data_IF_758147270736
#
_entry.id   IF_758147270736
#
_cell.length_a   1.000
_cell.length_b   1.000
_cell.length_c   1.000
_cell.angle_alpha   90.00
_cell.angle_beta   90.00
_cell.angle_gamma   90.00
#
_symmetry.space_group_name_H-M   'P 1'
#
loop_
_entity.id
_entity.type
_entity.pdbx_description
1 polymer ?
#
# COMPACT_ATOMS: atom_id res chain seq x y z
N UNK A 1 -53.65 -36.66 28.50
CA UNK A 1 -54.73 -37.37 28.09
C UNK A 1 -54.66 -37.16 26.39
N UNK A 2 -54.22 -38.46 25.75
CA UNK A 2 -54.41 -38.96 24.05
C UNK A 2 -52.72 -38.66 23.46
N UNK A 3 -52.66 -39.41 22.92
CA UNK A 3 -52.88 -40.32 21.29
C UNK A 3 -52.89 -38.77 20.49
N UNK A 4 -52.75 -39.29 19.12
CA UNK A 4 -51.85 -40.45 18.45
C UNK A 4 -52.16 -39.62 17.01
N UNK A 5 -51.07 -40.20 16.01
CA UNK A 5 -50.96 -41.59 15.61
C UNK A 5 -49.57 -41.04 14.88
N UNK A 6 -48.57 -41.73 14.25
CA UNK A 6 -48.66 -43.04 12.78
C UNK A 6 -49.08 -42.90 11.86
N UNK A 7 -49.22 -43.19 10.68
CA UNK A 7 -48.14 -44.15 10.07
C UNK A 7 -48.22 -44.02 9.18
N UNK A 8 -47.05 -43.84 7.91
CA UNK A 8 -46.85 -45.08 6.96
C UNK A 8 -45.57 -44.61 6.09
N UNK A 9 -45.07 -45.53 5.28
CA UNK A 9 -44.51 -47.12 5.14
C UNK A 9 -44.96 -47.48 3.99
N UNK A 10 -44.27 -47.56 2.90
CA UNK A 10 -44.50 -48.49 1.45
C UNK A 10 -43.14 -49.08 1.33
N UNK A 11 -42.97 -50.24 0.54
CA UNK A 11 -41.73 -50.51 0.06
C UNK A 11 -41.84 -52.05 -0.66
N UNK A 12 -41.40 -52.53 -1.48
CA UNK A 12 -41.69 -53.10 -2.55
C UNK A 12 -40.57 -53.41 -3.40
N UNK A 13 -40.26 -54.92 -3.81
CA UNK A 13 -39.08 -55.61 -3.70
C UNK A 13 -38.27 -55.78 -5.51
N UNK A 14 -37.56 -56.74 -5.34
CA UNK A 14 -36.88 -57.12 -6.22
C UNK A 14 -37.01 -57.93 -7.59
N UNK A 15 -36.59 -58.55 -8.18
CA UNK A 15 -35.11 -58.92 -8.46
C UNK A 15 -34.21 -59.25 -9.37
N UNK A 16 -32.57 -59.85 -9.40
CA UNK A 16 -31.89 -60.52 -9.99
C UNK A 16 -32.38 -60.10 -11.40
N UNK A 17 -30.95 -60.20 -12.32
CA UNK A 17 -30.50 -60.90 -13.59
C UNK A 17 -29.39 -60.15 -13.99
N UNK A 18 -28.03 -60.27 -14.36
CA UNK A 18 -27.08 -61.90 -14.91
C UNK A 18 -25.70 -61.20 -14.69
N UNK A 19 -24.99 -62.17 -14.95
CA UNK A 19 -23.39 -62.45 -15.23
C UNK A 19 -22.55 -63.04 -16.87
N UNK A 20 -22.21 -62.88 -17.10
CA UNK A 20 -20.96 -61.33 -17.09
C UNK A 20 -20.09 -61.02 -18.49
N UNK A 21 -19.66 -60.38 -18.19
CA UNK A 21 -18.40 -60.20 -19.91
C UNK A 21 -17.14 -60.07 -19.27
N UNK A 22 -16.04 -61.26 -19.65
CA UNK A 22 -14.99 -61.43 -19.49
C UNK A 22 -14.08 -60.45 -20.34
N UNK A 23 -13.07 -60.04 -20.04
CA UNK A 23 -11.64 -58.93 -20.54
C UNK A 23 -10.65 -59.55 -19.75
N UNK A 24 -9.76 -59.53 -20.66
CA UNK A 24 -8.12 -59.86 -19.81
C UNK A 24 -7.51 -58.56 -18.90
N UNK A 25 -6.27 -58.60 -18.50
CA UNK A 25 -6.11 -57.64 -17.35
C UNK A 25 -4.85 -57.22 -18.35
N UNK A 26 -5.51 -55.79 -19.28
CA UNK A 26 -3.99 -55.43 -19.48
C UNK A 26 -2.44 -55.25 -18.92
N UNK A 27 -1.49 -55.73 -18.85
CA UNK A 27 -0.53 -55.54 -18.22
C UNK A 27 0.11 -54.75 -18.33
N UNK A 28 -0.24 -53.20 -16.99
CA UNK A 28 0.73 -52.23 -17.15
C UNK A 28 2.50 -52.55 -17.30
N UNK A 29 2.87 -51.43 -18.24
CA UNK A 29 3.99 -51.40 -18.20
C UNK A 29 5.16 -51.02 -16.41
N UNK A 30 6.00 -50.92 -16.25
CA UNK A 30 6.68 -50.85 -15.48
C UNK A 30 7.03 -49.47 -15.45
N UNK A 31 7.15 -48.78 -16.86
CA UNK A 31 7.56 -47.66 -17.36
C UNK A 31 6.23 -46.54 -16.70
N UNK A 32 5.05 -47.01 -16.83
CA UNK A 32 4.00 -45.61 -16.16
C UNK A 32 3.88 -45.85 -14.64
N UNK A 33 4.43 -46.47 -13.83
CA UNK A 33 4.92 -46.28 -12.24
C UNK A 33 5.92 -45.57 -12.19
N UNK A 34 6.42 -44.42 -13.00
CA UNK A 34 7.63 -43.79 -12.79
C UNK A 34 6.78 -41.83 -13.10
N UNK A 35 5.83 -41.69 -12.89
CA UNK A 35 5.33 -40.22 -13.32
C UNK A 35 5.08 -39.52 -12.47
N UNK A 36 4.67 -40.44 -11.19
CA UNK A 36 3.62 -40.33 -9.88
C UNK A 36 5.26 -39.59 -8.81
N UNK A 37 6.32 -39.13 -8.99
CA UNK A 37 6.66 -38.45 -7.98
C UNK A 37 7.88 -37.31 -8.74
N UNK A 38 7.16 -36.02 -9.00
CA UNK A 38 7.75 -35.14 -9.99
C UNK A 38 7.65 -33.66 -9.36
N UNK A 39 8.32 -33.77 -7.56
CA UNK A 39 8.10 -32.29 -6.96
C UNK A 39 7.67 -30.46 -7.56
N UNK A 40 8.21 -30.88 -9.26
CA UNK A 40 8.52 -29.55 -10.00
C UNK A 40 7.38 -29.23 -10.67
N UNK A 41 6.53 -29.07 -10.07
CA UNK A 41 4.87 -28.21 -10.54
C UNK A 41 4.33 -27.35 -9.53
N UNK A 42 4.45 -26.99 -8.77
CA UNK A 42 4.03 -25.67 -7.81
C UNK A 42 5.04 -24.65 -8.62
N UNK A 43 4.27 -23.96 -9.57
CA UNK A 43 5.09 -22.48 -9.92
C UNK A 43 5.44 -21.95 -9.02
N UNK A 44 6.63 -21.30 -8.66
CA UNK A 44 7.61 -20.91 -7.54
C UNK A 44 6.94 -19.62 -6.98
N UNK A 45 6.47 -18.89 -5.57
CA UNK A 45 6.37 -18.09 -5.22
C UNK A 45 7.83 -17.72 -5.51
N UNK A 46 7.60 -16.72 -5.60
CA UNK A 46 9.40 -15.46 -6.12
C UNK A 46 10.10 -15.01 -4.89
N UNK A 47 11.04 -15.71 -4.87
CA UNK A 47 11.72 -15.83 -3.45
C UNK A 47 12.29 -14.79 -3.04
N UNK A 48 11.96 -14.21 -2.59
CA UNK A 48 11.93 -12.35 -1.61
C UNK A 48 12.71 -12.92 -0.34
N UNK A 49 13.79 -11.70 0.14
CA UNK A 49 14.53 -11.78 1.59
C UNK A 49 13.52 -12.41 2.62
N UNK A 50 12.32 -12.03 2.93
CA UNK A 50 12.06 -11.61 3.63
C UNK A 50 10.23 -12.35 3.40
N UNK A 51 10.75 -13.36 2.41
CA UNK A 51 8.93 -14.43 2.26
C UNK A 51 9.14 -15.29 3.28
N UNK A 52 7.64 -15.21 4.23
CA UNK A 52 7.69 -16.36 5.04
C UNK A 52 7.86 -18.02 4.32
N UNK A 53 8.22 -18.38 5.41
CA UNK A 53 8.22 -20.15 4.90
C UNK A 53 6.95 -20.57 4.31
N UNK A 54 6.73 -21.35 3.51
CA UNK A 54 6.10 -21.76 2.87
C UNK A 54 4.96 -22.93 3.75
N UNK A 55 5.53 -23.84 4.66
CA UNK A 55 4.75 -24.93 5.72
C UNK A 55 3.92 -23.54 6.53
N UNK A 56 4.45 -21.98 7.16
CA UNK A 56 3.55 -21.31 7.73
C UNK A 56 2.29 -20.59 7.20
N UNK A 57 2.25 -20.50 5.51
CA UNK A 57 1.23 -20.31 4.82
C UNK A 57 0.40 -21.75 4.50
N UNK A 58 1.12 -22.94 4.34
CA UNK A 58 0.06 -23.87 4.49
C UNK A 58 -1.16 -24.43 5.32
N UNK A 59 -1.90 -24.33 4.56
CA UNK A 59 -3.88 -25.01 5.32
C UNK A 59 -3.91 -23.75 6.23
N UNK A 60 -3.87 -22.24 6.04
CA UNK A 60 -4.33 -21.15 6.22
C UNK A 60 -5.75 -21.14 5.58
N UNK A 61 -6.41 -21.84 4.89
CA UNK A 61 -8.02 -21.89 4.42
C UNK A 61 -7.50 -20.85 2.98
N UNK A 62 -6.66 -20.43 2.51
CA UNK A 62 -6.37 -19.35 1.53
C UNK A 62 -6.56 -19.91 -0.02
N UNK A 63 -7.18 -18.67 -0.91
CA UNK A 63 -6.63 -19.59 -2.33
C UNK A 63 -5.52 -18.69 -2.64
N UNK A 64 -5.02 -19.35 -3.54
CA UNK A 64 -3.38 -19.07 -4.50
C UNK A 64 -3.06 -17.38 -4.50
N UNK A 65 -4.25 -16.92 -4.78
CA UNK A 65 -4.33 -15.14 -4.89
C UNK A 65 -3.96 -14.92 -3.47
N UNK A 66 -4.57 -15.51 -2.35
CA UNK A 66 -4.71 -14.25 -1.06
C UNK A 66 -3.34 -14.91 -0.72
N UNK A 67 -2.88 -16.66 -0.75
CA UNK A 67 -1.60 -17.07 0.13
C UNK A 67 -0.05 -15.77 -0.36
N UNK A 68 -0.24 -15.92 -1.99
CA UNK A 68 0.74 -15.00 -2.69
C UNK A 68 0.93 -13.40 -1.93
N UNK A 69 -0.41 -12.84 -1.92
CA UNK A 69 -1.06 -11.46 -1.19
C UNK A 69 -0.52 -11.22 0.22
N UNK A 70 -0.87 -12.78 0.78
CA UNK A 70 -0.33 -12.30 2.36
C UNK A 70 0.96 -12.60 2.46
N UNK A 71 1.63 -13.34 1.63
CA UNK A 71 3.23 -13.53 1.47
C UNK A 71 3.93 -12.13 1.28
N UNK A 72 3.81 -11.49 -0.19
CA UNK A 72 4.07 -10.03 -0.57
C UNK A 72 4.01 -9.51 0.87
N UNK A 73 3.08 -8.94 1.46
CA UNK A 73 2.60 -8.20 2.27
C UNK A 73 3.35 -8.41 3.83
N UNK A 74 3.83 -9.80 4.42
CA UNK A 74 4.46 -10.21 5.42
C UNK A 74 6.02 -9.52 4.51
N UNK A 75 6.41 -10.20 3.25
CA UNK A 75 7.47 -9.91 2.76
C UNK A 75 7.85 -8.27 3.26
N UNK A 76 6.89 -7.07 2.84
CA UNK A 76 7.29 -5.75 2.64
C UNK A 76 6.91 -5.01 4.27
N UNK A 77 5.89 -5.71 5.34
CA UNK A 77 6.04 -5.20 6.69
C UNK A 77 7.54 -5.73 7.12
N UNK A 78 8.09 -6.66 6.92
CA UNK A 78 9.44 -7.01 7.64
C UNK A 78 10.60 -6.68 6.73
N UNK A 79 10.62 -6.07 5.55
CA UNK A 79 11.58 -5.55 4.97
C UNK A 79 11.39 -3.74 6.02
N UNK A 80 9.85 -3.31 6.34
CA UNK A 80 9.82 -2.03 7.06
C UNK A 80 10.23 -2.14 8.40
N UNK A 81 9.95 -3.35 9.23
CA UNK A 81 10.99 -3.24 10.59
C UNK A 81 12.54 -3.33 10.48
N UNK A 82 12.72 -4.32 9.71
CA UNK A 82 14.39 -4.29 9.07
C UNK A 82 15.46 -2.69 8.77
N UNK A 83 14.15 -2.25 7.80
CA UNK A 83 14.85 -0.69 7.82
C UNK A 83 14.08 0.81 8.95
N UNK A 84 13.53 0.31 9.98
CA UNK A 84 13.12 1.01 10.71
C UNK A 84 14.22 0.07 12.12
N UNK A 85 14.72 -1.05 12.34
CA UNK A 85 15.75 -1.46 12.69
C UNK A 85 16.86 -0.70 12.72
N UNK A 86 17.53 -0.68 11.10
CA UNK A 86 18.53 -0.25 10.22
C UNK A 86 18.71 1.25 10.56
N UNK A 87 17.55 2.27 10.95
CA UNK A 87 17.66 3.84 10.95
C UNK A 87 18.33 3.67 12.53
N UNK A 88 18.09 2.92 13.15
CA UNK A 88 18.60 2.46 14.92
C UNK A 88 19.77 2.06 15.25
N UNK A 89 20.59 1.87 14.13
CA UNK A 89 21.65 0.79 13.92
C UNK A 89 21.76 -0.46 14.49
N UNK A 90 20.18 -1.04 15.31
CA UNK A 90 19.91 -2.32 15.58
C UNK A 90 19.42 -3.48 14.53
N UNK A 91 20.09 -3.28 13.26
CA UNK A 91 19.83 -3.90 12.03
C UNK A 91 20.88 -5.71 12.39
N UNK A 92 20.22 -7.21 11.84
CA UNK A 92 21.14 -7.88 12.03
C UNK A 92 21.83 -7.60 10.42
N UNK A 93 23.16 -8.62 10.01
CA UNK A 93 23.27 -7.84 8.61
C UNK A 93 22.42 -8.91 7.81
N UNK A 94 22.12 -8.53 6.54
CA UNK A 94 21.95 -9.43 5.16
C UNK A 94 22.22 -10.51 4.88
N UNK A 95 21.71 -11.65 5.11
CA UNK A 95 22.36 -13.29 4.58
C UNK A 95 22.26 -13.11 2.91
N UNK A 96 23.82 -12.70 2.62
CA UNK A 96 24.17 -12.30 1.20
C UNK A 96 23.99 -14.03 0.80
N UNK A 97 23.64 -15.06 1.28
CA UNK A 97 23.45 -16.80 0.42
C UNK A 97 22.38 -16.42 -0.23
N UNK A 98 21.23 -15.91 0.59
CA UNK A 98 19.98 -15.76 0.19
C UNK A 98 19.45 -14.79 -1.37
N UNK A 99 18.91 -15.66 -2.08
CA UNK A 99 19.06 -15.10 -3.42
C UNK A 99 18.36 -14.16 -3.83
N UNK A 100 17.44 -13.23 -2.96
CA UNK A 100 16.69 -11.91 -2.47
C UNK A 100 17.93 -11.07 -2.09
N UNK A 101 18.72 -11.49 -1.68
CA UNK A 101 19.59 -10.83 -0.63
C UNK A 101 20.16 -8.82 -0.98
N UNK A 102 20.37 -9.48 -2.64
CA UNK A 102 21.20 -8.70 -3.25
C UNK A 102 19.73 -7.09 -3.49
N UNK A 103 18.73 -7.93 -4.34
CA UNK A 103 17.74 -6.98 -4.78
C UNK A 103 17.04 -6.18 -3.08
N UNK A 104 16.50 -6.87 -2.26
CA UNK A 104 16.49 -6.50 -1.08
C UNK A 104 17.00 -5.04 -0.44
N UNK A 105 18.92 -5.14 -0.58
CA UNK A 105 20.01 -4.48 -0.39
C UNK A 105 19.83 -2.77 -1.61
N UNK A 106 19.75 -3.47 -2.61
CA UNK A 106 19.28 -2.34 -3.45
C UNK A 106 18.05 -1.51 -3.27
N UNK A 107 17.15 -1.99 -2.31
CA UNK A 107 15.96 -1.68 -2.45
C UNK A 107 16.36 -0.51 -0.94
N UNK A 108 16.83 -1.17 0.01
CA UNK A 108 17.34 -0.32 1.15
C UNK A 108 18.16 0.54 1.03
N UNK A 109 19.10 0.72 0.10
CA UNK A 109 20.07 1.58 -0.43
C UNK A 109 19.23 2.95 -0.83
N UNK A 110 18.63 2.25 -1.59
CA UNK A 110 17.79 3.62 -2.67
C UNK A 110 17.01 3.76 -1.52
N UNK A 111 16.35 3.63 -0.22
CA UNK A 111 15.42 4.31 0.97
C UNK A 111 15.83 5.11 1.76
N UNK A 112 17.17 4.57 2.04
CA UNK A 112 18.16 5.76 2.78
C UNK A 112 18.96 6.68 2.26
N UNK A 113 19.15 7.11 0.84
CA UNK A 113 19.59 7.80 0.06
C UNK A 113 19.18 9.42 -0.31
N UNK A 114 17.58 9.53 0.24
CA UNK A 114 16.86 10.70 0.58
C UNK A 114 15.91 11.37 1.54
N UNK A 115 15.77 11.73 2.22
CA UNK A 115 14.35 11.90 2.74
C UNK A 115 12.94 11.79 2.11
N UNK A 116 13.05 12.37 0.66
CA UNK A 116 11.88 11.95 -0.69
C UNK A 116 12.06 10.35 -0.72
N UNK A 117 12.95 9.59 -0.79
CA UNK A 117 13.06 7.95 -1.41
C UNK A 117 12.94 7.67 -0.14
N UNK A 118 12.90 7.72 1.69
CA UNK A 118 12.56 7.29 2.74
C UNK A 118 11.04 7.48 2.61
N UNK A 119 10.27 8.63 2.55
CA UNK A 119 8.78 8.64 2.19
C UNK A 119 8.36 7.81 1.55
N UNK A 120 8.80 7.82 0.23
CA UNK A 120 8.44 7.05 -0.91
C UNK A 120 8.33 5.65 -0.51
N UNK A 121 9.89 4.83 0.04
CA UNK A 121 9.96 3.26 -0.22
C UNK A 121 9.72 3.07 0.83
N UNK A 122 9.82 3.41 2.56
CA UNK A 122 9.77 2.89 3.98
C UNK A 122 8.18 1.97 3.81
N UNK A 123 8.36 0.59 4.32
CA UNK A 123 6.48 0.03 4.21
C UNK A 123 5.51 0.33 5.62
N UNK A 124 6.26 0.81 6.54
CA UNK A 124 5.56 1.07 7.73
C UNK A 124 4.98 2.94 7.67
N UNK A 125 3.89 3.09 7.60
CA UNK A 125 3.50 4.18 6.95
C UNK A 125 3.97 5.59 8.15
N UNK A 126 4.20 5.53 9.51
CA UNK A 126 4.41 6.44 10.55
C UNK A 126 5.88 5.95 10.63
N UNK A 127 6.95 5.42 9.93
CA UNK A 127 8.37 5.39 9.97
C UNK A 127 8.99 6.24 8.75
N UNK A 128 8.17 6.58 7.63
CA UNK A 128 8.91 7.81 6.90
C UNK A 128 9.29 8.94 7.44
N UNK A 129 10.42 9.15 6.95
CA UNK A 129 11.64 10.61 7.34
C UNK A 129 10.04 12.22 7.60
N UNK A 130 9.52 11.71 7.07
CA UNK A 130 8.37 13.32 7.01
C UNK A 130 7.66 12.68 8.09
N UNK A 131 6.69 11.75 8.21
CA UNK A 131 6.28 11.28 9.27
C UNK A 131 6.75 11.36 10.73
N UNK A 132 8.15 11.06 10.88
CA UNK A 132 9.06 11.25 12.02
C UNK A 132 8.95 12.40 12.49
N UNK A 133 8.92 13.65 11.68
CA UNK A 133 8.95 14.65 11.61
C UNK A 133 7.59 15.69 12.12
N UNK A 134 6.23 15.14 11.48
CA UNK A 134 5.02 15.24 12.06
C UNK A 134 5.23 14.97 13.54
N UNK A 135 5.31 13.64 13.71
CA UNK A 135 4.58 12.87 15.11
C UNK A 135 5.85 13.27 16.14
N UNK A 136 6.92 13.96 15.64
CA UNK A 136 7.38 14.67 16.64
C UNK A 136 7.42 15.83 16.81
N UNK A 137 6.89 16.75 16.12
CA UNK A 137 6.51 18.20 16.14
C UNK A 137 5.10 18.03 16.85
N UNK A 138 4.42 17.22 16.14
CA UNK A 138 2.73 17.49 16.39
C UNK A 138 2.51 15.71 17.17
N UNK A 139 2.63 15.50 18.53
CA UNK A 139 2.64 14.24 18.99
C UNK A 139 0.83 13.26 19.17
N UNK A 140 0.54 12.46 18.50
CA UNK A 140 -0.61 11.71 18.45
C UNK A 140 -0.65 12.00 20.36
N UNK A 141 -2.22 12.75 20.24
CA UNK A 141 -2.95 12.97 21.70
C UNK A 141 -3.63 11.39 22.16
N UNK A 142 -3.78 11.34 23.13
CA UNK A 142 -5.04 10.36 24.01
C UNK A 142 -6.41 10.85 23.73
N UNK A 143 -6.46 12.31 22.91
CA UNK A 143 -7.79 12.34 22.74
C UNK A 143 -7.63 13.34 21.77
N UNK A 144 -8.36 13.58 20.96
CA UNK A 144 -8.44 14.46 19.64
C UNK A 144 -9.10 15.85 19.94
N UNK A 145 -9.33 16.33 20.68
CA UNK A 145 -10.12 17.45 21.50
C UNK A 145 -8.84 18.43 22.26
N UNK A 146 -7.72 17.45 22.41
CA UNK A 146 -6.60 18.53 22.59
C UNK A 146 -5.38 19.42 21.99
N UNK A 147 -6.48 19.10 20.33
CA UNK A 147 -6.06 19.82 19.22
C UNK A 147 -6.29 20.80 19.15
N UNK A 148 -5.83 22.22 18.51
CA UNK A 148 -6.24 23.03 18.30
C UNK A 148 -6.65 23.02 17.04
N UNK A 149 -7.10 24.26 16.47
CA UNK A 149 -7.12 24.63 14.64
C UNK A 149 -5.87 24.77 14.17
N UNK A 150 -5.07 25.59 14.98
CA UNK A 150 -3.26 25.80 14.33
C UNK A 150 -2.76 24.12 14.21
N UNK A 151 -3.15 22.95 15.43
CA UNK A 151 -2.19 21.92 15.06
C UNK A 151 -2.66 20.89 13.77
N UNK A 152 -4.49 21.03 13.67
CA UNK A 152 -5.24 20.43 12.60
C UNK A 152 -4.55 21.05 11.10
N UNK A 153 -3.99 22.40 11.05
CA UNK A 153 -3.74 23.17 9.97
C UNK A 153 -2.14 23.06 9.48
N UNK A 154 -1.71 22.72 10.71
CA UNK A 154 -0.80 22.61 10.18
C UNK A 154 -0.32 21.25 9.70
N UNK A 155 -0.93 20.26 10.01
CA UNK A 155 -0.81 18.67 9.53
C UNK A 155 -1.43 18.91 8.17
N UNK A 156 -2.22 19.63 7.74
CA UNK A 156 -2.82 19.94 6.31
C UNK A 156 -1.97 20.63 5.40
N UNK A 157 -1.34 21.84 6.20
CA UNK A 157 -0.23 22.09 5.06
C UNK A 157 1.32 21.03 5.08
N UNK A 158 1.77 20.90 6.04
CA UNK A 158 2.65 20.14 5.85
C UNK A 158 2.21 18.59 5.19
N UNK A 159 1.52 17.88 5.31
CA UNK A 159 0.96 16.82 4.02
C UNK A 159 1.16 17.36 3.21
N UNK A 160 0.43 18.66 2.40
CA UNK A 160 -0.68 18.96 0.87
C UNK A 160 0.72 19.20 0.16
N UNK A 161 2.00 20.28 1.11
CA UNK A 161 2.35 21.03 0.58
C UNK A 161 4.60 20.69 0.66
N UNK A 162 4.82 19.95 1.69
CA UNK A 162 6.62 19.97 2.12
C UNK A 162 6.39 18.39 2.36
N UNK A 163 5.51 17.66 2.53
CA UNK A 163 6.22 15.97 2.34
C UNK A 163 6.96 15.56 1.78
N UNK A 164 7.98 15.16 2.21
CA UNK A 164 9.13 14.78 1.47
C UNK A 164 10.02 15.45 1.49
N UNK A 165 10.06 17.03 2.27
CA UNK A 165 11.37 17.64 2.26
C UNK A 165 11.30 17.96 3.63
N UNK A 166 12.24 18.04 4.91
CA UNK A 166 12.50 17.96 5.97
C UNK A 166 12.72 20.22 6.06
N UNK A 167 13.05 20.42 5.19
CA UNK A 167 13.53 22.24 5.12
C UNK A 167 12.12 22.40 5.46
N UNK A 168 11.53 22.28 4.08
CA UNK A 168 10.29 22.56 3.87
C UNK A 168 9.54 22.55 4.73
N UNK A 169 9.60 21.43 6.09
CA UNK A 169 8.46 21.00 6.91
C UNK A 169 8.76 22.10 7.75
N UNK A 170 10.34 22.69 8.07
CA UNK A 170 10.74 23.05 9.23
C UNK A 170 10.33 24.51 8.80
N UNK A 171 10.22 25.31 7.65
CA UNK A 171 10.21 26.40 6.73
C UNK A 171 8.56 26.88 6.92
N UNK A 172 7.56 26.20 7.11
CA UNK A 172 6.41 26.34 7.63
C UNK A 172 5.30 25.60 8.73
N UNK A 173 6.32 25.94 9.67
CA UNK A 173 6.35 25.21 10.71
C UNK A 173 5.76 26.63 11.85
N UNK A 174 4.21 26.54 12.17
CA UNK A 174 3.54 27.70 12.99
C UNK A 174 4.13 27.30 14.43
N UNK A 175 4.75 28.36 15.19
CA UNK A 175 5.28 27.89 16.26
C UNK A 175 4.43 28.41 17.81
N UNK A 176 3.43 28.93 17.04
CA UNK A 176 2.24 30.06 18.28
C UNK A 176 0.76 29.53 17.79
N UNK A 177 0.43 29.18 19.26
CA UNK A 177 -1.66 28.48 18.34
C UNK A 177 -2.14 29.76 18.62
N UNK A 178 -1.97 30.67 17.24
CA UNK A 178 -2.51 31.34 16.81
C UNK A 178 -2.86 31.55 15.40
N UNK A 179 -3.90 32.03 14.79
CA UNK A 179 -4.26 32.45 13.60
C UNK A 179 -2.79 32.47 12.63
N UNK A 180 -2.59 31.63 11.66
CA UNK A 180 -1.69 32.35 10.75
C UNK A 180 -1.54 32.93 9.75
N UNK A 181 -0.28 33.51 9.38
CA UNK A 181 -0.70 34.65 8.14
C UNK A 181 -0.11 33.41 6.96
N UNK A 182 -1.51 33.61 6.50
CA UNK A 182 -1.69 32.71 5.60
C UNK A 182 -0.85 33.39 3.94
N UNK A 183 -0.92 35.12 3.90
CA UNK A 183 -0.62 35.69 2.92
C UNK A 183 1.30 35.42 2.68
N UNK A 184 1.77 35.24 4.33
CA UNK A 184 3.36 35.09 4.36
C UNK A 184 3.74 33.47 4.09
N UNK A 185 2.93 32.41 4.53
CA UNK A 185 3.02 31.49 4.14
C UNK A 185 2.66 30.67 2.93
N UNK A 186 1.49 31.31 2.01
CA UNK A 186 1.44 31.23 0.36
C UNK A 186 2.77 31.89 0.05
N UNK A 187 3.40 33.45 0.24
CA UNK A 187 4.60 33.51 -0.70
C UNK A 187 5.96 32.70 -0.24
N UNK A 188 5.87 31.82 0.78
CA UNK A 188 7.09 30.94 0.73
C UNK A 188 6.57 30.00 0.24
N UNK A 189 5.41 29.24 0.26
CA UNK A 189 5.04 28.27 -0.43
C UNK A 189 4.97 27.98 -1.91
N UNK A 190 5.29 29.63 -2.73
CA UNK A 190 5.31 29.94 -3.81
C UNK A 190 6.44 29.83 -4.37
N UNK A 191 7.87 30.23 -3.71
CA UNK A 191 8.85 30.29 -3.87
C UNK A 191 9.56 28.62 -4.22
N UNK A 192 9.06 27.53 -3.69
CA UNK A 192 9.42 26.20 -3.67
C UNK A 192 9.55 26.06 -5.04
N UNK A 193 10.46 24.68 -5.57
CA UNK A 193 10.66 24.02 -6.45
C UNK A 193 10.58 24.95 -8.03
N UNK A 194 11.28 24.56 -8.76
CA UNK A 194 11.65 25.14 -10.21
C UNK A 194 10.50 25.43 -11.26
N UNK A 195 9.75 26.67 -11.20
CA UNK A 195 9.19 27.44 -11.98
C UNK A 195 7.76 28.19 -11.19
N UNK A 196 7.15 28.67 -11.79
CA UNK A 196 6.05 29.54 -11.41
C UNK A 196 5.06 28.61 -11.61
N UNK A 197 4.47 27.99 -12.04
CA UNK A 197 3.21 27.71 -12.25
C UNK A 197 2.98 26.65 -11.55
N UNK A 198 3.99 25.14 -10.80
CA UNK A 198 3.23 23.98 -10.40
C UNK A 198 5.06 23.84 -9.06
N UNK A 199 4.16 23.06 -7.87
CA UNK A 199 5.05 22.67 -7.10
C UNK A 199 5.01 21.27 -6.90
N UNK A 200 6.15 20.77 -7.33
CA UNK A 200 5.84 19.00 -7.24
C UNK A 200 6.33 18.58 -5.85
N UNK A 201 5.12 17.83 -5.51
CA UNK A 201 5.30 17.33 -3.97
C UNK A 201 6.07 15.76 -3.76
N UNK A 202 7.38 15.65 -3.65
CA UNK A 202 8.67 15.31 -3.69
C UNK A 202 7.90 13.23 -3.66
N UNK A 203 7.37 13.55 -2.70
CA UNK A 203 7.07 11.52 -1.79
C UNK A 203 5.99 11.44 -2.79
N UNK A 204 4.87 11.93 -3.73
CA UNK A 204 3.89 11.69 -3.98
C UNK A 204 4.34 11.41 -5.71
N UNK A 205 5.40 11.37 -6.34
CA UNK A 205 5.82 10.91 -7.45
C UNK A 205 5.34 11.61 -8.41
N UNK A 206 3.90 11.58 -9.07
CA UNK A 206 4.01 13.11 -10.14
C UNK A 206 3.07 13.56 -9.76
N UNK A 207 2.46 13.92 -8.67
CA UNK A 207 1.56 14.99 -7.80
C UNK A 207 2.25 16.42 -8.13
N UNK A 208 1.89 16.85 -8.43
CA UNK A 208 1.87 19.01 -8.37
C UNK A 208 0.66 19.68 -8.15
N UNK A 209 0.99 20.60 -7.13
CA UNK A 209 0.13 21.65 -6.34
C UNK A 209 0.19 22.89 -8.10
N UNK A 210 -1.23 23.27 -7.58
CA UNK A 210 -0.96 24.50 -9.04
C UNK A 210 -0.66 25.74 -8.15
N UNK A 211 0.26 26.04 -8.52
CA UNK A 211 0.77 27.51 -7.55
C UNK A 211 0.05 28.78 -6.97
N UNK A 212 -0.91 28.88 -8.38
CA UNK A 212 -1.83 30.01 -8.71
C UNK A 212 -3.02 29.95 -7.92
N UNK A 213 -2.77 28.80 -7.08
CA UNK A 213 -4.41 27.95 -6.33
C UNK A 213 -3.87 27.64 -4.53
N UNK A 214 -2.75 27.72 -4.39
CA UNK A 214 -2.26 28.18 -2.61
C UNK A 214 -2.42 28.78 -2.10
N UNK A 215 -3.51 30.11 -2.57
CA UNK A 215 -3.98 30.79 -1.42
C UNK A 215 -5.49 30.29 -0.95
N UNK A 216 -6.14 30.25 -2.14
CA UNK A 216 -7.34 29.65 -1.68
C UNK A 216 -7.96 27.97 -0.63
N UNK A 217 -6.38 27.37 -1.19
CA UNK A 217 -5.94 25.81 -0.63
C UNK A 217 -5.71 26.50 0.85
N UNK A 218 -4.83 27.67 1.28
CA UNK A 218 -4.59 27.55 2.45
C UNK A 218 -5.79 27.89 3.63
N UNK A 219 -6.46 28.88 2.75
CA UNK A 219 -8.10 29.53 3.51
C UNK A 219 -8.79 28.05 3.59
N UNK A 220 -9.48 27.45 2.74
CA UNK A 220 -10.01 26.45 2.51
C UNK A 220 -9.37 25.21 3.77
N UNK A 221 -8.26 25.14 3.84
CA UNK A 221 -7.74 23.82 4.84
C UNK A 221 -7.89 25.32 6.41
N UNK A 222 -7.30 26.31 6.23
CA UNK A 222 -7.73 26.74 7.61
C UNK A 222 -9.40 26.64 8.18
N UNK A 223 -9.79 26.91 7.17
CA UNK A 223 -11.60 26.55 7.49
C UNK A 223 -11.84 25.22 7.99
N UNK A 224 -11.38 24.24 7.24
CA UNK A 224 -11.73 22.93 7.39
C UNK A 224 -10.76 22.75 8.84
N UNK A 225 -10.25 23.44 9.28
CA UNK A 225 -9.82 23.13 10.49
C UNK A 225 -10.22 23.71 12.10
N UNK A 226 -10.88 25.16 11.12
CA UNK A 226 -12.12 25.25 12.35
C UNK A 226 -13.52 23.98 12.68
N UNK A 227 -13.70 23.33 11.07
CA UNK A 227 -14.68 22.85 10.86
C UNK A 227 -14.49 21.67 11.91
N UNK A 228 -13.14 20.98 11.47
CA UNK A 228 -13.01 19.30 12.24
C UNK A 228 -12.79 20.24 14.07
N UNK A 229 -11.82 21.01 14.78
CA UNK A 229 -12.07 21.32 15.98
C UNK A 229 -13.30 21.65 16.31
N UNK A 230 -14.02 22.19 16.15
CA UNK A 230 -15.32 22.65 16.47
C UNK A 230 -16.78 21.54 16.37
N UNK A 231 -16.33 20.56 15.89
CA UNK A 231 -17.30 18.93 15.56
C UNK A 231 -16.49 17.98 16.73
N UNK A 232 -15.50 18.32 17.22
CA UNK A 232 -14.94 17.22 18.08
C UNK A 232 -14.81 17.49 19.73
N UNK A 233 -16.18 17.61 20.32
CA UNK A 233 -16.03 17.79 21.60
C UNK A 233 -16.12 16.28 22.50
N UNK A 234 -15.36 16.35 23.79
CA UNK A 234 -15.08 15.26 24.45
C UNK A 234 -16.25 13.99 24.70
N UNK A 235 -17.74 14.55 24.23
CA UNK A 235 -19.00 13.70 23.83
C UNK A 235 -19.89 13.66 22.65
N UNK A 236 -19.02 13.45 21.43
CA UNK A 236 -19.45 13.40 20.27
C UNK A 236 -19.02 12.45 19.39
N UNK A 237 -19.31 11.13 19.06
CA UNK A 237 -18.61 10.27 17.90
C UNK A 237 -18.10 10.93 17.16
N UNK A 238 -17.05 10.59 16.39
CA UNK A 238 -16.03 11.19 15.35
C UNK A 238 -17.35 10.55 13.87
N UNK A 239 -17.20 11.59 12.83
CA UNK A 239 -17.59 11.27 11.59
C UNK A 239 -16.95 10.04 11.34
N UNK A 240 -17.25 8.96 10.35
CA UNK A 240 -16.58 7.89 9.99
C UNK A 240 -15.73 7.88 8.59
N UNK A 241 -14.90 7.52 8.54
CA UNK A 241 -13.54 7.78 7.43
C UNK A 241 -14.27 8.22 5.85
N UNK A 242 -15.38 7.45 5.21
CA UNK A 242 -15.68 7.99 4.20
C UNK A 242 -16.05 9.09 4.57
N UNK A 243 -17.14 9.64 5.76
CA UNK A 243 -18.09 11.11 5.52
C UNK A 243 -16.55 11.83 5.95
N UNK A 244 -15.38 11.78 6.11
CA UNK A 244 -15.01 12.68 6.41
C UNK A 244 -13.95 12.51 4.95
N UNK A 245 -13.81 11.58 4.51
CA UNK A 245 -12.85 11.57 2.80
C UNK A 245 -14.12 12.05 1.91
N UNK A 246 -15.14 12.33 1.74
CA UNK A 246 -15.97 12.33 0.74
C UNK A 246 -16.05 14.30 1.32
N UNK A 247 -16.15 14.64 2.25
CA UNK A 247 -16.08 16.06 3.32
C UNK A 247 -15.01 16.64 2.21
N UNK A 248 -13.84 15.82 2.15
CA UNK A 248 -12.34 16.76 1.83
C UNK A 248 -12.21 16.54 -0.10
N UNK A 249 -12.58 15.38 -0.48
CA UNK A 249 -12.62 15.33 -1.70
C UNK A 249 -14.11 16.47 -2.32
N UNK A 250 -15.04 16.73 -2.02
CA UNK A 250 -15.81 17.91 -2.18
C UNK A 250 -14.92 19.63 -1.97
N UNK A 251 -14.29 19.75 -1.21
CA UNK A 251 -13.37 20.81 -1.39
C UNK A 251 -12.58 21.13 -2.29
N UNK A 252 -12.07 20.38 -3.44
CA UNK A 252 -11.82 20.38 -4.85
C UNK A 252 -9.73 20.53 -4.08
N UNK A 253 -9.71 20.15 -3.59
CA UNK A 253 -8.00 20.62 -3.76
C UNK A 253 -6.95 20.31 -5.12
N UNK A 254 -6.38 21.16 -5.49
CA UNK A 254 -6.30 21.80 -6.47
C UNK A 254 -5.08 21.05 -7.03
N UNK A 255 -5.03 19.91 -6.96
CA UNK A 255 -3.43 18.79 -7.61
C UNK A 255 -3.79 18.74 -8.94
N UNK A 256 -2.57 18.59 -9.65
CA UNK A 256 -2.52 17.90 -10.74
C UNK A 256 -1.74 16.02 -11.10
N UNK A 257 -2.40 14.84 -11.54
CA UNK A 257 -3.43 15.36 -11.54
C UNK A 257 -4.36 15.06 -10.21
N UNK A 258 -5.73 14.89 -10.96
CA UNK A 258 -6.97 15.33 -9.92
C UNK A 258 -7.59 13.96 -9.76
N UNK A 259 -6.66 13.45 -8.48
CA UNK A 259 -7.29 11.35 -8.11
C UNK A 259 -7.54 11.46 -6.55
N UNK A 260 -7.77 12.64 -6.33
CA UNK A 260 -8.09 12.62 -4.46
C UNK A 260 -7.01 12.20 -3.48
N UNK A 261 -5.78 11.97 -3.66
CA UNK A 261 -4.31 11.35 -3.11
C UNK A 261 -4.37 12.53 -1.76
N UNK A 262 -4.55 13.68 -2.23
CA UNK A 262 -4.46 14.46 -0.84
C UNK A 262 -5.54 14.21 0.20
N UNK A 263 -7.06 14.05 -0.03
CA UNK A 263 -7.51 13.74 0.52
C UNK A 263 -7.77 12.72 1.48
N UNK A 264 -7.08 11.88 0.33
CA UNK A 264 -7.17 10.51 1.43
C UNK A 264 -5.86 10.34 2.23
N UNK A 265 -4.81 10.66 1.63
CA UNK A 265 -3.76 10.97 3.03
C UNK A 265 -4.22 11.84 4.11
N UNK A 266 -5.14 12.56 3.92
CA UNK A 266 -5.35 13.88 4.83
C UNK A 266 -6.60 13.08 5.95
N UNK A 267 -7.13 12.19 5.00
CA UNK A 267 -8.13 11.41 5.93
C UNK A 267 -7.43 10.45 6.31
N UNK A 268 -6.50 9.90 6.24
CA UNK A 268 -5.45 8.73 6.87
C UNK A 268 -4.75 9.39 8.53
N UNK A 269 -4.13 10.47 7.81
CA UNK A 269 -3.73 11.33 9.29
C UNK A 269 -4.84 11.55 10.41
N UNK A 270 -5.81 12.13 9.78
CA UNK A 270 -7.05 12.19 10.74
C UNK A 270 -7.43 11.36 11.23
N UNK A 271 -7.48 9.82 10.73
CA UNK A 271 -7.84 8.83 11.70
C UNK A 271 -6.95 8.80 12.55
N UNK A 272 -5.51 8.84 12.14
CA UNK A 272 -4.40 8.84 13.67
C UNK A 272 -4.21 9.59 14.51
N UNK A 273 -4.96 11.00 14.56
CA UNK A 273 -5.63 11.76 15.29
C UNK A 273 -6.94 11.98 16.04
N UNK A 274 -7.87 10.77 15.56
CA UNK A 274 -8.71 10.80 16.29
C UNK A 274 -9.47 11.50 15.39
N UNK A 275 -9.87 12.25 14.38
CA UNK A 275 -10.36 12.62 13.67
C UNK A 275 -12.09 11.86 13.27
N UNK A 276 -11.34 11.06 12.45
CA UNK A 276 -13.03 10.00 12.54
C UNK A 276 -12.72 8.59 12.98
N UNK A 277 -13.42 7.79 12.66
CA UNK A 277 -13.31 6.35 13.01
C UNK A 277 -12.53 5.90 12.33
N UNK A 278 -11.64 4.44 12.18
CA UNK A 278 -11.11 3.63 12.05
C UNK A 278 -11.62 3.24 10.03
N UNK A 279 -10.91 3.29 9.17
CA UNK A 279 -10.94 3.36 8.04
C UNK A 279 -11.50 1.59 8.01
N UNK A 280 -12.48 1.28 6.96
CA UNK A 280 -12.78 -0.34 6.31
C UNK A 280 -12.18 -0.37 5.37
N UNK A 281 -11.73 -1.98 5.51
CA UNK A 281 -11.71 -2.79 4.29
C UNK A 281 -12.14 -2.50 3.27
N UNK A 282 -13.64 -1.82 3.20
CA UNK A 282 -14.65 -1.75 2.04
C UNK A 282 -14.17 -0.14 1.95
N UNK A 283 -13.50 0.80 2.78
CA UNK A 283 -13.03 2.09 2.60
C UNK A 283 -11.92 2.25 1.20
N UNK A 284 -10.88 1.23 1.49
CA UNK A 284 -9.76 0.80 0.82
C UNK A 284 -10.31 0.16 -0.69
N UNK A 285 -11.16 -0.50 -0.68
CA UNK A 285 -11.79 -1.27 -2.22
C UNK A 285 -12.20 0.02 -2.62
N UNK A 286 -13.30 1.04 -2.30
CA UNK A 286 -13.73 1.88 -3.42
C UNK A 286 -12.87 2.77 -3.28
N UNK A 287 -11.68 3.16 -2.30
CA UNK A 287 -10.71 3.91 -2.55
C UNK A 287 -9.88 3.38 -3.86
N UNK A 288 -9.57 2.63 -3.88
CA UNK A 288 -8.44 1.90 -4.87
C UNK A 288 -9.51 1.66 -6.09
N UNK A 289 -10.59 1.15 -6.20
CA UNK A 289 -11.30 1.02 -7.13
C UNK A 289 -11.66 2.78 -7.91
N UNK A 290 -12.25 3.37 -7.20
CA UNK A 290 -12.54 4.56 -7.73
C UNK A 290 -12.11 5.64 -8.41
N UNK A 291 -10.44 5.53 -7.46
CA UNK A 291 -9.41 6.46 -7.50
C UNK A 291 -8.36 6.40 -9.07
N UNK A 292 -7.68 6.70 -9.56
CA UNK A 292 -6.41 6.53 -9.69
C UNK A 292 -5.15 5.89 -9.48
N UNK A 293 -5.17 5.25 -8.13
CA UNK A 293 -3.69 4.92 -6.95
C UNK A 293 -3.47 3.79 -7.66
N UNK A 294 -2.00 4.22 -8.57
CA UNK A 294 -1.72 2.95 -9.47
C UNK A 294 -1.09 2.19 -9.20
N UNK A 295 -0.13 2.81 -7.13
CA UNK A 295 -0.02 1.83 -6.43
C UNK A 295 -0.76 0.72 -6.09
N UNK A 296 -1.48 0.43 -5.41
CA UNK A 296 -2.19 -0.80 -4.34
C UNK A 296 -2.82 -1.62 -5.89
N UNK A 297 -3.33 -0.91 -6.96
CA UNK A 297 -4.11 -1.31 -8.07
C UNK A 297 -3.16 -2.50 -8.88
N UNK A 298 -1.93 -1.52 -8.87
CA UNK A 298 -0.57 -2.71 -9.37
C UNK A 298 -0.14 -3.63 -8.35
N UNK A 299 0.08 -3.90 -7.23
CA UNK A 299 0.03 -4.94 -6.97
C UNK A 299 -0.92 -6.40 -6.37
N UNK A 300 -2.61 -5.51 -6.70
CA UNK A 300 -3.38 -6.73 -6.84
C UNK A 300 -2.75 -7.27 -8.66
N UNK A 301 -2.32 -6.31 -9.44
CA UNK A 301 -2.07 -7.02 -11.14
C UNK A 301 -0.76 -7.74 -10.71
N UNK A 302 0.46 -7.69 -10.06
CA UNK A 302 1.43 -8.30 -10.18
C UNK A 302 0.81 -9.87 -9.33
N UNK A 303 0.23 -9.87 -8.13
CA UNK A 303 0.02 -11.19 -7.24
C UNK A 303 -0.95 -11.97 -8.88
N UNK A 304 -1.37 -11.00 -9.56
CA UNK A 304 -2.74 -11.82 -10.67
C UNK A 304 -1.89 -12.77 -11.63
N UNK A 305 -0.39 -12.10 -11.67
CA UNK A 305 0.66 -11.85 -12.64
C UNK A 305 1.54 -13.10 -12.44
N UNK A 306 1.84 -12.93 -10.90
CA UNK A 306 2.74 -14.16 -10.11
C UNK A 306 1.70 -15.47 -9.92
N UNK A 307 0.34 -15.65 -10.16
CA UNK A 307 -0.42 -16.44 -9.55
C UNK A 307 -0.72 -17.00 -10.96
N UNK A 308 -1.16 -16.66 -11.98
CA UNK A 308 -2.20 -16.64 -13.34
C UNK A 308 -3.49 -16.42 -12.77
N UNK A 309 -3.80 -16.07 -11.50
CA UNK A 309 -5.18 -16.14 -11.42
C UNK A 309 -5.70 -14.38 -11.55
N UNK A 310 -7.39 -14.30 -11.81
CA UNK A 310 -7.33 -12.82 -12.16
C UNK A 310 -7.54 -12.13 -10.73
N UNK A 311 -6.96 -10.85 -11.13
CA UNK A 311 -6.83 -9.73 -9.83
C UNK A 311 -8.91 -9.15 -9.46
N UNK A 312 -9.17 -9.28 -8.55
CA UNK A 312 -10.09 -8.49 -8.06
C UNK A 312 -11.24 -7.49 -9.05
N UNK A 313 -12.28 -7.15 -10.01
CA UNK A 313 -12.67 -6.75 -10.57
C UNK A 313 -13.28 -5.62 -9.88
N UNK A 314 -13.86 -5.47 -8.78
CA UNK A 314 -14.65 -5.04 -8.32
C UNK A 314 -14.50 -4.74 -6.91
N UNK A 315 -14.88 -4.15 -6.17
CA UNK A 315 -14.88 -3.18 -4.89
C UNK A 315 -15.75 -4.33 -3.81
N UNK A 316 -16.09 -5.16 -3.96
CA UNK A 316 -17.09 -5.97 -3.65
C UNK A 316 -15.88 -7.21 -3.10
N UNK A 317 -15.25 -8.17 -4.40
CA UNK A 317 -14.26 -8.58 -4.15
C UNK A 317 -12.84 -8.49 -3.92
N UNK A 318 -12.47 -7.03 -4.26
CA UNK A 318 -11.58 -6.06 -3.53
C UNK A 318 -11.36 -6.40 -1.99
N UNK A 319 -12.38 -5.85 -1.61
CA UNK A 319 -12.94 -5.86 -0.03
C UNK A 319 -12.41 -7.29 0.73
N UNK A 320 -13.24 -8.29 0.25
CA UNK A 320 -13.35 -9.73 -0.04
C UNK A 320 -11.86 -10.76 0.45
N UNK A 321 -10.72 -10.14 -0.46
CA UNK A 321 -9.82 -10.71 -0.46
C UNK A 321 -8.78 -10.09 0.22
N UNK A 322 -8.89 -8.76 0.71
CA UNK A 322 -8.15 -8.06 1.80
C UNK A 322 -8.60 -8.47 2.82
N UNK A 323 -9.86 -8.48 3.07
CA UNK A 323 -10.30 -9.24 4.31
C UNK A 323 -9.69 -10.21 4.82
N UNK A 324 -9.62 -11.04 4.04
CA UNK A 324 -9.41 -12.74 4.48
C UNK A 324 -8.08 -12.39 4.83
N UNK A 325 -6.89 -11.78 3.68
CA UNK A 325 -6.04 -11.61 4.46
C UNK A 325 -5.32 -10.28 5.41
N UNK A 326 -6.23 -9.59 5.66
CA UNK A 326 -6.29 -8.33 6.87
C UNK A 326 -6.44 -9.86 8.28
N UNK A 327 -7.67 -9.66 7.95
CA UNK A 327 -7.77 -10.68 9.09
C UNK A 327 -7.12 -11.75 9.53
N UNK A 328 -6.28 -12.26 9.11
CA UNK A 328 -4.97 -13.05 9.51
C UNK A 328 -3.76 -12.08 9.56
N UNK A 329 -3.60 -10.91 9.70
CA UNK A 329 -2.66 -9.95 9.74
C UNK A 329 -3.36 -9.28 11.25
N UNK A 330 -4.05 -9.40 11.66
CA UNK A 330 -4.53 -9.08 13.14
C UNK A 330 -4.45 -10.00 13.98
N UNK A 331 -5.14 -11.01 13.49
CA UNK A 331 -5.25 -12.41 14.15
C UNK A 331 -4.37 -13.98 13.85
N UNK A 332 -2.80 -13.36 13.41
CA UNK A 332 -2.05 -14.37 13.04
C UNK A 332 -2.23 -15.99 14.25
N UNK A 333 -2.37 -17.12 13.67
CA UNK A 333 -2.56 -18.07 14.10
C UNK A 333 -1.45 -18.65 15.02
N UNK A 334 -1.34 -19.65 15.56
CA UNK A 334 0.06 -19.68 16.30
C UNK A 334 1.41 -20.57 15.27
N UNK A 335 0.53 -21.37 14.61
CA UNK A 335 1.87 -21.48 13.38
C UNK A 335 2.70 -21.26 13.00
N UNK A 336 1.77 -19.76 12.68
CA UNK A 336 2.76 -18.66 11.61
C UNK A 336 3.46 -17.74 12.18
N UNK A 337 4.53 -18.35 12.89
CA UNK A 337 5.49 -17.81 13.88
C UNK A 337 6.01 -16.55 13.39
N UNK A 338 6.53 -16.06 11.85
CA UNK A 338 6.80 -15.39 11.02
C UNK A 338 5.92 -13.82 10.88
N UNK A 339 4.81 -14.47 10.56
CA UNK A 339 3.35 -13.61 10.75
C UNK A 339 3.48 -13.19 11.64
N UNK A 340 2.94 -13.69 12.99
CA UNK A 340 2.69 -13.11 14.32
C UNK A 340 4.07 -12.26 15.16
N UNK A 341 5.26 -12.65 14.61
CA UNK A 341 7.00 -11.40 14.61
C UNK A 341 6.36 -10.59 13.95
N UNK A 342 6.38 -10.57 12.80
CA UNK A 342 6.56 -9.01 12.20
C UNK A 342 5.21 -8.31 12.35
N UNK A 343 3.85 -8.89 13.09
CA UNK A 343 2.66 -7.74 13.26
C UNK A 343 2.89 -7.18 14.63
N UNK A 344 3.76 -8.33 15.38
CA UNK A 344 4.26 -7.62 16.89
C UNK A 344 5.23 -6.41 16.52
N UNK A 345 6.17 -6.57 15.72
CA UNK A 345 7.24 -5.59 15.71
C UNK A 345 6.77 -4.40 15.12
N UNK A 346 5.78 -4.58 13.88
CA UNK A 346 5.19 -3.28 13.38
C UNK A 346 4.32 -2.55 14.49
N UNK A 347 4.05 -3.30 15.41
CA UNK A 347 2.68 -2.55 16.69
C UNK A 347 4.27 -2.05 17.44
N UNK A 348 4.81 -2.35 17.97
CA UNK A 348 6.58 -2.11 18.28
C UNK A 348 6.80 -0.46 17.71
N UNK A 349 7.01 -1.16 16.74
CA UNK A 349 7.73 0.17 15.72
C UNK A 349 6.68 1.50 15.32
N UNK A 350 5.41 1.49 15.69
CA UNK A 350 4.09 2.22 14.52
C UNK A 350 3.72 2.55 16.19
N UNK A 351 4.00 2.04 17.74
CA UNK A 351 3.12 2.45 18.66
C UNK A 351 1.90 2.04 18.55
N UNK A 352 1.29 1.44 17.53
CA UNK A 352 -0.14 1.25 17.43
C UNK A 352 -0.09 0.07 16.56
N UNK A 353 -1.19 -0.75 16.69
CA UNK A 353 -1.68 -1.85 15.62
C UNK A 353 -1.37 -1.33 14.23
N UNK A 354 -1.28 -2.61 13.57
CA UNK A 354 -1.51 -2.33 11.97
C UNK A 354 -3.09 -1.81 11.41
N UNK A 355 -3.53 -0.86 11.07
CA UNK A 355 -4.55 -0.29 10.63
C UNK A 355 -4.99 -0.73 9.37
N UNK A 356 -6.12 -0.99 8.69
CA UNK A 356 -6.61 -0.41 7.29
C UNK A 356 -5.79 0.32 6.01
N UNK A 357 -5.29 1.16 6.81
CA UNK A 357 -4.32 2.42 6.21
C UNK A 357 -3.07 1.80 5.90
N UNK A 358 -2.50 1.01 6.85
CA UNK A 358 -0.96 0.58 6.65
C UNK A 358 -1.36 -0.27 5.52
N UNK A 359 -1.97 -0.76 5.23
CA UNK A 359 -2.51 -2.04 4.31
C UNK A 359 -2.20 -1.47 2.88
N UNK A 360 -2.80 -0.32 2.61
CA UNK A 360 -2.64 0.43 1.54
C UNK A 360 -1.32 0.49 1.36
N UNK A 361 -0.43 1.03 2.24
CA UNK A 361 0.46 1.88 2.40
C UNK A 361 1.34 0.77 1.99
N UNK A 362 1.47 -0.42 2.24
CA UNK A 362 1.93 -1.36 2.29
C UNK A 362 1.93 -2.37 0.69
N UNK A 363 0.87 -2.32 0.12
CA UNK A 363 0.29 -2.52 -1.64
C UNK A 363 1.25 -2.03 -2.19
N UNK A 364 1.28 -0.53 -1.73
CA UNK A 364 1.91 0.70 -2.69
C UNK A 364 3.10 0.62 -2.59
N UNK A 365 3.65 -0.02 -1.81
CA UNK A 365 5.60 -0.60 -1.78
C UNK A 365 5.16 -2.37 -2.63
N UNK A 366 4.49 -2.70 -2.19
CA UNK A 366 4.97 -4.10 -3.61
C UNK A 366 4.91 -3.86 -5.03
N UNK A 367 4.34 -2.74 -5.25
CA UNK A 367 4.41 -2.20 -6.94
C UNK A 367 5.53 -1.52 -6.95
N UNK A 368 6.24 -0.95 -5.78
CA UNK A 368 7.45 -0.39 -5.95
C UNK A 368 8.67 -0.93 -6.13
N UNK A 369 8.25 -2.11 -5.31
CA UNK A 369 9.77 -3.16 -5.33
C UNK A 369 9.76 -3.75 -6.45
N UNK A 370 8.82 -4.27 -7.06
CA UNK A 370 8.88 -5.24 -8.46
C UNK A 370 8.71 -4.07 -9.19
N UNK A 371 8.47 -2.76 -9.61
CA UNK A 371 9.00 -2.16 -10.68
C UNK A 371 10.71 -1.31 -10.85
N UNK A 372 11.36 -1.21 -9.19
CA UNK A 372 12.30 -1.30 -9.00
C UNK A 372 13.66 -2.29 -9.42
N UNK A 373 13.04 -3.63 -9.12
CA UNK A 373 13.75 -5.25 -9.59
C UNK A 373 13.67 -5.30 -11.11
N UNK A 374 12.32 -4.86 -11.56
CA UNK A 374 12.43 -4.93 -13.11
C UNK A 374 13.42 -3.84 -13.54
N UNK A 375 13.44 -2.75 -12.95
CA UNK A 375 13.91 -1.65 -13.98
C UNK A 375 16.04 -1.74 -13.65
N UNK A 376 16.25 -2.90 -12.98
CA UNK A 376 17.33 -2.92 -13.15
C UNK A 376 17.67 -3.94 -14.29
N UNK A 377 16.76 -5.00 -14.62
CA UNK A 377 17.05 -6.35 -15.63
C UNK A 377 16.90 -5.63 -16.96
N UNK A 378 15.96 -4.21 -17.51
CA UNK A 378 15.75 -3.39 -18.42
C UNK A 378 17.25 -2.89 -19.32
N UNK A 379 18.08 -2.65 -18.21
CA UNK A 379 19.52 -2.17 -18.41
C UNK A 379 20.44 -3.09 -18.85
N UNK A 380 20.09 -4.28 -18.77
CA UNK A 380 21.43 -5.34 -19.19
C UNK A 380 20.68 -6.03 -20.67
N UNK A 381 19.96 -5.66 -21.09
CA UNK A 381 19.78 -6.14 -22.61
C UNK A 381 19.77 -5.79 -23.80
N UNK A 382 20.33 -4.47 -23.72
CA UNK A 382 20.10 -3.48 -24.49
C UNK A 382 21.65 -3.55 -24.89
N UNK A 383 22.64 -4.30 -24.95
CA UNK A 383 24.04 -4.17 -26.21
C UNK A 383 23.96 -5.74 -26.48
N UNK A 384 23.15 -5.55 -27.83
CA UNK A 384 23.64 -6.52 -29.26
C UNK A 384 23.39 -5.24 -30.57
N UNK A 385 24.13 -5.45 -31.32
CA UNK A 385 23.33 -4.84 -32.69
C UNK A 385 23.21 -3.50 -33.66
N UNK A 386 23.95 -2.22 -33.00
CA UNK A 386 23.82 -1.56 -33.95
C UNK A 386 25.37 -0.98 -34.82
N UNK A 387 25.71 -1.84 -34.94
CA UNK A 387 26.98 -1.65 -36.09
C UNK A 387 26.26 -1.29 -37.39
N UNK A 388 27.19 -0.04 -37.79
CA UNK A 388 26.84 0.68 -38.96
C UNK A 388 25.44 1.44 -39.47
N UNK A 389 25.68 2.55 -38.55
CA UNK A 389 25.23 3.97 -39.86
C UNK A 389 26.39 4.94 -40.41
N UNK A 390 26.22 5.11 -41.12
CA UNK A 390 27.53 5.95 -41.42
C UNK A 390 27.06 7.28 -42.00
N UNK A 391 28.54 8.18 -41.31
CA UNK A 391 28.69 9.83 -41.32
C UNK A 391 28.23 10.57 -43.01
N UNK A 392 27.06 10.70 -43.53
CA UNK A 392 27.48 12.24 -44.59
C UNK A 392 26.99 13.63 -43.28
N UNK A 393 28.18 14.66 -43.70
CA UNK A 393 27.50 15.81 -43.22
C UNK A 393 27.58 16.91 -44.12
N UNK A 394 26.48 18.15 -43.91
CA UNK A 394 27.13 19.53 -45.16
C UNK A 394 26.29 18.94 -46.20
N UNK A 395 25.12 20.50 -46.58
CA UNK A 395 25.42 21.45 -46.09
C UNK A 395 24.34 22.51 -46.71
N UNK A 396 24.29 23.60 -46.58
CA UNK A 396 23.19 24.67 -47.09
C UNK A 396 21.84 24.87 -47.23
N UNK A 397 21.18 25.57 -47.95
CA UNK A 397 21.12 26.67 -48.05
C UNK A 397 20.12 27.71 -47.81
N UNK A 398 19.87 28.74 -47.42
CA UNK A 398 18.60 29.60 -46.93
C UNK A 398 17.81 30.36 -48.01
N UNK A 399 16.24 29.50 -47.89
CA UNK A 399 15.14 30.91 -48.52
C UNK A 399 13.99 30.47 -47.45
N UNK A 400 13.54 31.49 -46.56
CA UNK A 400 12.67 32.65 -46.71
C UNK A 400 10.63 32.58 -47.56
N UNK A 401 9.98 33.25 -47.08
CA UNK A 401 8.55 33.64 -47.51
C UNK A 401 7.78 32.49 -46.74
N UNK A 402 6.94 33.77 -46.05
CA UNK A 402 5.32 33.44 -45.32
C UNK A 402 5.63 32.57 -44.21
#
# INVERSE_FOLDING_TARGET
>A
MHRSSLTNIERIDRPLHSNPVERDPQIFSPADLRSSLNPERTQGMADFYFSPRQAELQGLGLSSYETHLLSRLVQILQLGVFMSQKRKDTADSLDHTHHGATQCEAYVKSAFSSEMLSDKLFPLRLTGASMQFIIQHLPVPANASKLSVTNIFQLCIWRTFAFGNSEYLQEITIKEDKKPDLLKLCYIIQQWGNGPLKLSVPAYGQLQIIKAKIPTMLSMFWDLSHEISSTHKPKTTPPTFAALHERLLSKKISSIPRHGLIAWLLTSDFFEYGFCQTPTIQDIANHMTNSGASGPKGAMKIVSEETGQPAPENAEELAKVLGTVFELLQNPPQRSLTIKNVVTECKVIQGRELSVVDLEHALCKISRQNSRANAGKSKGSAVKGTSRAVRKSNEKEDALEN
#
